data_IF_436054425764
#
_entry.id   IF_436054425764
#
_cell.length_a   1.000
_cell.length_b   1.000
_cell.length_c   1.000
_cell.angle_alpha   90.00
_cell.angle_beta   90.00
_cell.angle_gamma   90.00
#
_symmetry.space_group_name_H-M   'P 1'
#
loop_
_entity.id
_entity.type
_entity.pdbx_description
1 polymer ?
#
# COMPACT_ATOMS: atom_id res chain seq x y z
N UNK A 1 -10.38 -6.89 -30.47
CA UNK A 1 -9.12 -6.50 -29.91
C UNK A 1 -8.80 -6.43 -28.84
N UNK A 2 -7.55 -7.01 -28.29
CA UNK A 2 -7.00 -6.77 -27.24
C UNK A 2 -5.88 -5.48 -27.18
N UNK A 3 -6.42 -4.34 -26.89
CA UNK A 3 -5.51 -3.25 -26.84
C UNK A 3 -4.55 -3.42 -25.64
N UNK A 4 -3.19 -3.92 -26.25
CA UNK A 4 -2.28 -3.95 -25.43
C UNK A 4 -1.98 -2.21 -24.62
N UNK A 5 -1.81 -2.08 -23.20
CA UNK A 5 -1.74 -1.02 -22.43
C UNK A 5 -0.65 -1.04 -22.75
N UNK A 6 0.03 -0.11 -23.82
CA UNK A 6 1.55 0.11 -23.62
C UNK A 6 1.54 1.46 -22.45
N UNK A 7 2.00 1.15 -21.57
CA UNK A 7 2.22 2.40 -20.68
C UNK A 7 3.35 3.39 -21.49
N UNK A 8 3.39 4.53 -21.01
CA UNK A 8 4.40 5.89 -21.54
C UNK A 8 5.77 5.34 -20.66
N UNK A 9 6.91 5.89 -20.87
CA UNK A 9 7.88 6.03 -19.89
C UNK A 9 7.81 6.57 -18.86
N UNK A 10 7.31 7.39 -18.66
CA UNK A 10 6.95 8.07 -17.46
C UNK A 10 6.11 7.38 -16.66
N UNK A 11 5.09 6.46 -17.17
CA UNK A 11 4.18 5.51 -16.54
C UNK A 11 4.95 4.08 -15.76
N UNK A 12 5.97 3.99 -16.76
CA UNK A 12 6.78 2.57 -16.49
C UNK A 12 7.61 3.09 -15.11
N UNK A 13 8.14 4.37 -15.06
CA UNK A 13 9.16 4.69 -13.62
C UNK A 13 7.87 4.99 -12.42
N UNK A 14 6.46 5.25 -12.56
CA UNK A 14 6.05 4.72 -11.16
C UNK A 14 5.68 3.90 -10.88
N UNK A 15 5.50 2.75 -12.27
CA UNK A 15 5.09 1.36 -12.05
C UNK A 15 6.04 0.72 -11.03
N UNK A 16 7.40 1.09 -11.39
CA UNK A 16 8.47 0.34 -11.04
C UNK A 16 8.54 0.29 -9.53
N UNK A 17 8.62 2.17 -8.87
CA UNK A 17 8.06 2.02 -8.16
C UNK A 17 7.50 1.75 -6.69
N UNK A 18 6.26 2.03 -7.32
CA UNK A 18 4.75 0.92 -6.72
C UNK A 18 5.36 -0.32 -6.78
N UNK A 19 5.74 -1.20 -7.98
CA UNK A 19 6.50 -2.63 -7.69
C UNK A 19 7.77 -2.82 -6.71
N UNK A 20 8.17 -2.07 -6.26
CA UNK A 20 9.45 -1.96 -5.23
C UNK A 20 8.96 -2.06 -3.86
N UNK A 21 7.70 -1.00 -3.81
CA UNK A 21 7.09 -0.70 -2.45
C UNK A 21 6.14 -2.02 -2.37
N UNK A 22 5.13 -2.76 -3.47
CA UNK A 22 4.61 -3.72 -3.18
C UNK A 22 5.00 -5.06 -2.87
N UNK A 23 6.83 -5.11 -3.43
CA UNK A 23 7.35 -6.17 -3.08
C UNK A 23 7.57 -6.09 -1.80
N UNK A 24 8.36 -4.97 -0.91
CA UNK A 24 8.57 -4.95 0.51
C UNK A 24 7.61 -5.00 1.12
N UNK A 25 6.38 -5.15 1.08
CA UNK A 25 5.25 -5.12 1.56
C UNK A 25 4.60 -6.51 1.30
N UNK A 26 4.36 -7.24 0.77
CA UNK A 26 4.62 -8.34 0.26
C UNK A 26 5.17 -9.58 1.19
N UNK A 27 6.51 -9.48 1.62
CA UNK A 27 7.66 -9.84 1.84
C UNK A 27 7.27 -9.37 4.00
N UNK A 28 7.21 -8.18 3.95
CA UNK A 28 6.39 -7.73 5.26
C UNK A 28 4.82 -8.88 6.02
N UNK A 29 4.44 -8.87 4.70
CA UNK A 29 2.82 -9.77 5.28
C UNK A 29 3.22 -10.88 5.32
N UNK A 30 4.06 -11.36 4.58
CA UNK A 30 4.55 -13.22 4.26
C UNK A 30 4.96 -13.06 6.02
N UNK A 31 6.20 -12.42 6.04
CA UNK A 31 6.85 -12.87 7.51
C UNK A 31 5.63 -12.80 8.95
N UNK A 32 4.54 -12.32 8.97
CA UNK A 32 3.71 -11.69 9.29
C UNK A 32 3.02 -12.54 9.99
N UNK A 33 2.91 -14.19 9.26
CA UNK A 33 1.61 -14.73 9.02
C UNK A 33 1.68 -15.74 10.30
N UNK A 34 3.05 -15.95 10.95
CA UNK A 34 3.44 -16.80 11.84
C UNK A 34 3.38 -16.07 13.33
N UNK A 35 3.47 -14.71 13.20
CA UNK A 35 4.16 -13.73 14.47
C UNK A 35 2.64 -13.23 14.72
N UNK A 36 1.85 -12.42 13.81
CA UNK A 36 1.79 -11.32 13.46
C UNK A 36 2.32 -10.17 12.93
N UNK A 37 1.82 -9.10 13.31
CA UNK A 37 2.64 -7.54 12.75
C UNK A 37 2.88 -6.57 14.42
N UNK A 38 4.09 -6.00 14.72
CA UNK A 38 3.91 -4.83 15.69
C UNK A 38 3.24 -3.78 15.36
N UNK A 39 2.99 -2.52 15.98
CA UNK A 39 2.38 -2.00 15.75
C UNK A 39 3.20 -0.90 15.01
N UNK A 40 4.74 -0.81 14.63
CA UNK A 40 5.37 -0.13 13.99
C UNK A 40 5.87 -1.09 12.59
N UNK A 41 5.46 -2.23 12.60
CA UNK A 41 5.16 -2.80 11.21
C UNK A 41 3.72 -2.66 10.57
N UNK A 42 3.33 -2.81 11.77
CA UNK A 42 1.64 -2.26 10.77
C UNK A 42 1.74 -0.85 9.89
N UNK A 43 2.46 0.43 11.03
CA UNK A 43 2.68 1.52 10.10
C UNK A 43 3.47 1.93 8.87
N UNK A 44 4.39 0.68 9.15
CA UNK A 44 5.33 0.47 7.91
C UNK A 44 4.70 -0.22 6.45
N UNK A 45 3.63 -0.63 6.83
CA UNK A 45 2.62 -1.50 5.52
C UNK A 45 1.80 -0.71 5.87
N UNK A 46 1.39 0.31 6.20
CA UNK A 46 0.40 1.73 6.24
C UNK A 46 1.24 2.45 5.16
N UNK A 47 1.89 2.89 5.18
CA UNK A 47 3.07 4.08 4.49
C UNK A 47 3.55 3.25 3.43
N UNK A 48 3.86 1.88 3.04
CA UNK A 48 3.93 1.61 1.78
C UNK A 48 2.60 1.29 1.33
N UNK A 49 1.91 1.18 1.61
CA UNK A 49 0.54 0.82 0.72
C UNK A 49 -0.17 2.43 0.33
N UNK A 50 0.45 3.22 1.24
CA UNK A 50 -0.21 4.66 1.01
C UNK A 50 0.71 5.21 -0.39
N UNK A 51 2.22 4.72 -0.22
CA UNK A 51 3.37 4.84 -1.54
C UNK A 51 2.83 3.72 -2.50
N UNK A 52 2.43 3.36 -2.83
CA UNK A 52 2.01 2.17 -4.08
C UNK A 52 0.45 2.75 -4.47
N UNK A 53 -0.57 3.48 -3.48
CA UNK A 53 -1.29 4.04 -3.98
C UNK A 53 -1.34 5.75 -5.01
N UNK A 54 -0.28 5.98 -4.09
CA UNK A 54 -0.22 7.50 -4.97
C UNK A 54 0.71 7.44 -6.66
N UNK A 55 1.54 6.09 -6.61
CA UNK A 55 1.90 6.04 -7.20
C UNK A 55 1.47 5.52 -8.70
N UNK A 56 0.43 4.60 -8.02
CA UNK A 56 -1.40 4.33 -9.29
C UNK A 56 -1.85 5.40 -9.25
N UNK A 57 -2.32 6.49 -9.08
CA UNK A 57 -2.94 7.66 -9.01
C UNK A 57 -2.05 8.29 -10.17
N UNK A 58 -0.38 8.58 -9.69
CA UNK A 58 0.42 9.32 -11.25
C UNK A 58 0.26 8.60 -12.32
N UNK A 59 -0.09 7.03 -12.29
CA UNK A 59 -0.08 6.33 -13.64
C UNK A 59 -1.30 6.28 -13.73
N UNK A 60 -2.42 6.60 -13.24
CA UNK A 60 -3.98 7.19 -13.58
C UNK A 60 -3.94 8.49 -14.42
N UNK A 61 -3.24 9.37 -13.85
CA UNK A 61 -3.14 10.95 -13.92
C UNK A 61 -2.21 10.86 -15.59
N UNK A 62 -1.58 10.20 -15.68
CA UNK A 62 -0.94 10.32 -16.89
C UNK A 62 -1.31 9.58 -18.14
N UNK A 63 -2.35 8.91 -18.04
CA UNK A 63 -3.38 8.26 -18.93
C UNK A 63 -4.20 9.32 -19.57
N UNK A 64 -4.01 9.01 -21.43
CA UNK A 64 -5.50 9.68 -21.74
C UNK A 64 -6.67 9.22 -21.18
N UNK A 65 -7.58 10.20 -21.65
CA UNK A 65 -8.89 9.83 -21.01
C UNK A 65 -9.56 8.69 -20.68
N UNK A 66 -10.43 7.74 -19.92
CA UNK A 66 -10.82 6.60 -19.73
C UNK A 66 -9.83 5.76 -19.61
N UNK A 67 -8.58 5.42 -19.85
CA UNK A 67 -7.39 4.41 -19.63
C UNK A 67 -6.96 4.70 -18.65
N UNK A 68 -7.03 5.90 -17.54
CA UNK A 68 -6.35 6.13 -16.21
C UNK A 68 -7.84 5.18 -15.18
N UNK A 69 -8.64 4.88 -15.82
CA UNK A 69 -9.72 4.64 -14.49
C UNK A 69 -9.77 3.19 -13.49
N UNK A 70 -8.76 2.55 -14.38
CA UNK A 70 -8.25 1.29 -13.72
C UNK A 70 -7.09 1.73 -12.62
N UNK A 71 -6.69 2.07 -12.82
CA UNK A 71 -5.33 2.64 -11.86
C UNK A 71 -5.75 3.95 -10.81
N UNK A 72 -6.77 4.56 -11.22
CA UNK A 72 -7.47 5.44 -10.24
C UNK A 72 -8.45 4.54 -9.08
N UNK A 73 -9.21 3.62 -9.51
CA UNK A 73 -9.51 2.70 -8.59
C UNK A 73 -8.18 1.88 -7.60
N UNK A 74 -7.27 1.53 -8.56
CA UNK A 74 -6.37 0.78 -7.76
C UNK A 74 -5.75 1.13 -6.07
N UNK A 75 -5.47 2.87 -6.95
CA UNK A 75 -5.23 4.03 -5.82
C UNK A 75 -6.18 4.06 -5.07
N UNK A 76 -7.16 4.12 -5.16
CA UNK A 76 -8.71 4.58 -4.11
C UNK A 76 -8.62 3.26 -2.98
N UNK A 77 -8.43 2.00 -3.50
CA UNK A 77 -8.25 0.66 -2.91
C UNK A 77 -7.24 0.19 -2.31
N UNK A 78 -6.11 0.57 -2.58
CA UNK A 78 -4.68 1.23 -1.46
C UNK A 78 -4.75 1.86 -0.53
N UNK A 79 -5.36 2.97 -1.01
CA UNK A 79 -5.78 4.25 0.38
C UNK A 79 -6.32 3.78 1.41
N UNK A 80 -7.64 2.50 1.15
CA UNK A 80 -8.47 1.86 1.86
C UNK A 80 -7.96 0.84 2.48
N UNK A 81 -6.64 0.16 2.23
CA UNK A 81 -6.04 -0.79 2.67
C UNK A 81 -4.67 0.19 3.67
N UNK A 82 -4.06 0.78 3.13
CA UNK A 82 -3.40 1.88 4.40
C UNK A 82 -4.01 2.15 5.42
N UNK A 83 -5.51 3.09 5.28
CA UNK A 83 -6.01 3.59 6.39
C UNK A 83 -6.41 2.36 7.61
N UNK A 84 -6.85 0.23 7.13
CA UNK A 84 -7.00 -0.18 7.32
C UNK A 84 -5.87 -0.64 8.34
N UNK A 85 -4.20 -0.49 7.33
CA UNK A 85 -3.10 -1.08 8.59
C UNK A 85 -2.54 0.26 10.00
N UNK A 86 -3.03 1.18 9.13
CA UNK A 86 -3.17 2.50 10.26
C UNK A 86 -3.63 2.21 11.44
N UNK A 87 -5.22 1.92 11.48
CA UNK A 87 -5.95 1.56 12.40
C UNK A 87 -5.85 0.27 13.42
N UNK A 88 -4.91 -0.52 12.88
CA UNK A 88 -4.11 -1.95 13.07
C UNK A 88 -2.69 -1.47 13.88
N UNK A 89 -2.11 -0.49 13.54
CA UNK A 89 -0.89 0.30 14.24
C UNK A 89 -1.82 0.78 15.58
N UNK A 90 -2.62 1.56 15.38
CA UNK A 90 -3.11 2.14 16.72
C UNK A 90 -3.36 1.34 17.69
N UNK A 91 -4.49 -0.40 17.19
CA UNK A 91 -4.52 -1.29 18.19
C UNK A 91 -3.84 -2.23 18.85
N UNK A 92 -2.15 -2.03 18.15
CA UNK A 92 -1.24 -3.15 18.22
C UNK A 92 -0.93 -1.95 19.77
N UNK A 93 -1.06 -0.59 19.50
CA UNK A 93 -0.02 0.47 20.33
C UNK A 93 -1.26 0.02 21.74
N UNK A 94 -2.32 0.22 21.86
CA UNK A 94 -3.18 0.44 22.65
C UNK A 94 -3.02 -1.50 23.36
N UNK A 95 -2.68 -2.20 22.85
CA UNK A 95 -3.18 -3.53 23.21
C UNK A 95 -1.56 -3.45 24.20
N UNK A 96 -0.27 -3.28 24.01
CA UNK A 96 0.92 -3.18 24.69
C UNK A 96 1.03 -2.26 25.98
N UNK A 97 -0.19 -1.40 25.88
CA UNK A 97 -0.45 -0.46 27.11
C UNK A 97 -1.08 -1.14 28.30
N UNK A 98 -2.24 -1.65 27.62
CA UNK A 98 -3.06 -2.93 28.33
C UNK A 98 -2.34 -3.50 28.77
N UNK A 99 -1.39 -4.32 28.53
CA UNK A 99 -0.76 -5.35 29.05
C UNK A 99 0.65 -5.22 30.06
N UNK A 100 1.02 -3.88 30.38
CA UNK A 100 2.34 -3.28 31.57
C UNK A 100 1.32 -3.40 32.74
N UNK A 101 1.90 -4.06 33.57
CA UNK A 101 1.40 -3.96 35.18
C UNK A 101 1.56 -2.76 35.94
N UNK A 102 0.11 -1.99 36.29
CA UNK A 102 0.48 -1.35 37.37
C UNK A 102 1.46 -1.14 38.26
N UNK A 103 2.72 -0.64 38.20
CA UNK A 103 3.54 -0.43 39.25
C UNK A 103 3.31 -0.03 40.35
#
# INVERSE_FOLDING_TARGET
MSHLLVLTDQQRVHLAVAEADTARLVELLRDARTQGLTGLQWQVASSLACGVADQAQRIADLAADGAGRVWGTCARLLRDTAARFELWADLAEVGSDASRPAA
#
